data_IF_672698418755
#
_entry.id   IF_672698418755
#
_cell.length_a   1.000
_cell.length_b   1.000
_cell.length_c   1.000
_cell.angle_alpha   90.00
_cell.angle_beta   90.00
_cell.angle_gamma   90.00
#
_symmetry.space_group_name_H-M   'P 1'
#
loop_
_entity.id
_entity.type
_entity.pdbx_description
1 polymer ?
#
# COMPACT_ATOMS: atom_id res chain seq x y z
N UNK A 1 -3.21 9.02 -14.86
CA UNK A 1 -1.88 9.18 -15.83
C UNK A 1 -0.75 9.22 -14.94
N UNK A 2 -0.74 9.91 -13.56
CA UNK A 2 0.00 10.08 -12.44
C UNK A 2 0.63 8.63 -11.97
N UNK A 3 -0.19 7.97 -11.89
CA UNK A 3 -0.31 6.98 -11.28
C UNK A 3 0.53 5.81 -11.89
N UNK A 4 0.03 5.78 -12.95
CA UNK A 4 0.46 4.72 -14.18
C UNK A 4 1.54 5.23 -13.99
N UNK A 5 1.80 6.04 -14.48
CA UNK A 5 3.44 6.61 -14.80
C UNK A 5 4.39 6.35 -13.40
N UNK A 6 3.93 6.37 -12.44
CA UNK A 6 4.64 6.05 -11.22
C UNK A 6 4.95 4.46 -11.11
N UNK A 7 3.47 3.84 -11.04
CA UNK A 7 3.51 2.10 -11.00
C UNK A 7 4.71 1.37 -12.27
N UNK A 8 4.65 2.54 -13.00
CA UNK A 8 5.60 1.78 -14.27
C UNK A 8 7.35 1.58 -13.46
N UNK A 9 7.44 2.84 -12.91
CA UNK A 9 8.78 3.11 -12.38
C UNK A 9 8.88 2.01 -11.19
N UNK A 10 8.42 1.91 -10.23
CA UNK A 10 7.75 1.05 -9.18
C UNK A 10 8.33 -0.50 -10.16
N UNK A 11 7.07 -0.75 -11.33
CA UNK A 11 7.60 -2.00 -11.88
C UNK A 11 9.06 -2.40 -11.86
N UNK A 12 9.63 -1.29 -12.50
CA UNK A 12 11.38 -1.76 -12.82
C UNK A 12 11.90 -1.70 -11.74
N UNK A 13 11.72 -1.02 -10.68
CA UNK A 13 13.05 -1.24 -9.33
C UNK A 13 12.53 -2.23 -8.99
N UNK A 14 11.32 -3.06 -8.87
CA UNK A 14 10.82 -4.35 -8.31
C UNK A 14 11.87 -5.55 -9.32
N UNK A 15 11.14 -5.32 -10.64
CA UNK A 15 12.18 -6.18 -11.41
C UNK A 15 13.65 -6.45 -11.15
N UNK A 16 14.21 -4.93 -11.20
CA UNK A 16 15.54 -4.80 -11.08
C UNK A 16 16.19 -5.44 -9.72
N UNK A 17 15.57 -5.25 -8.28
CA UNK A 17 15.55 -5.61 -7.20
C UNK A 17 15.94 -7.68 -7.12
N UNK A 18 14.55 -7.98 -7.80
CA UNK A 18 14.61 -9.29 -8.11
C UNK A 18 16.05 -10.07 -8.76
N UNK A 19 16.20 -9.22 -9.70
CA UNK A 19 17.86 -9.71 -10.49
C UNK A 19 18.57 -9.56 -9.46
N UNK A 20 18.63 -8.54 -8.86
CA UNK A 20 20.37 -8.42 -7.99
C UNK A 20 19.65 -9.22 -7.03
N UNK A 21 18.76 -9.76 -6.22
CA UNK A 21 18.44 -10.70 -5.30
C UNK A 21 18.92 -11.80 -5.09
N UNK A 22 18.44 -12.53 -6.89
CA UNK A 22 18.84 -13.43 -7.40
C UNK A 22 20.12 -13.54 -7.49
N UNK A 23 20.89 -12.69 -7.92
CA UNK A 23 22.29 -12.45 -8.15
C UNK A 23 23.22 -12.94 -6.68
N UNK A 24 22.54 -12.85 -5.63
CA UNK A 24 23.32 -12.91 -4.14
C UNK A 24 23.43 -11.55 -3.31
N UNK A 25 22.73 -10.24 -4.33
CA UNK A 25 22.93 -9.12 -3.85
C UNK A 25 21.87 -9.03 -2.84
N UNK A 26 22.57 -8.70 -1.35
CA UNK A 26 21.23 -8.76 -0.38
C UNK A 26 20.77 -7.78 -0.24
N UNK A 27 21.94 -6.56 -0.48
CA UNK A 27 21.64 -4.85 -0.21
C UNK A 27 20.09 -4.91 -0.16
N UNK A 28 19.88 -5.15 -1.40
CA UNK A 28 18.23 -4.61 -1.59
C UNK A 28 16.68 -5.26 -0.83
N UNK A 29 17.64 -6.06 -0.12
CA UNK A 29 16.37 -7.02 0.83
C UNK A 29 15.20 -7.97 0.22
N UNK A 30 14.86 -7.95 0.58
CA UNK A 30 13.25 -9.74 0.51
C UNK A 30 12.31 -9.03 -0.10
N UNK A 31 11.35 -7.52 0.78
CA UNK A 31 10.50 -6.64 0.78
C UNK A 31 10.44 -6.39 -0.77
N UNK A 32 9.46 -6.67 -1.52
CA UNK A 32 9.04 -6.31 -2.52
C UNK A 32 8.91 -4.71 -2.69
N UNK A 33 9.34 -3.94 -3.34
CA UNK A 33 9.03 -2.22 -3.73
C UNK A 33 7.21 -2.30 -4.31
N UNK A 34 6.69 -1.52 -3.61
CA UNK A 34 5.40 -1.19 -3.73
C UNK A 34 4.90 0.18 -3.41
N UNK A 35 3.76 0.46 -4.88
CA UNK A 35 3.18 1.70 -4.77
C UNK A 35 2.00 1.51 -4.09
N UNK A 36 1.59 2.21 -3.21
CA UNK A 36 0.11 2.84 -2.53
C UNK A 36 -0.65 3.70 -3.37
N UNK A 37 -2.13 3.37 -3.86
CA UNK A 37 -2.55 4.60 -4.32
C UNK A 37 -3.93 5.05 -3.25
N UNK A 38 -3.43 6.27 -2.20
CA UNK A 38 -4.35 6.38 -1.08
C UNK A 38 -5.05 7.43 -1.47
N UNK A 39 -6.81 7.35 -1.92
CA UNK A 39 -7.45 7.74 -2.30
C UNK A 39 -8.80 7.65 -1.29
N UNK A 40 -10.08 8.87 -2.02
CA UNK A 40 -11.11 8.62 -1.22
C UNK A 40 -11.75 7.49 -1.03
N UNK A 41 -12.91 6.96 -0.22
CA UNK A 41 -13.12 6.11 -0.38
C UNK A 41 -14.72 5.37 -1.13
N UNK A 42 -14.63 6.42 -2.48
CA UNK A 42 -15.08 6.29 -3.16
C UNK A 42 -14.48 5.84 -4.65
N UNK A 43 -13.07 5.89 -4.99
CA UNK A 43 -12.54 5.30 -5.71
C UNK A 43 -12.03 3.89 -4.96
N UNK A 44 -11.51 3.74 -4.06
CA UNK A 44 -10.72 2.61 -3.48
C UNK A 44 -10.99 2.52 -1.92
N UNK A 45 -11.41 0.90 -1.93
CA UNK A 45 -11.73 0.34 -0.82
C UNK A 45 -11.16 0.75 0.47
N UNK A 46 -11.64 0.72 1.51
CA UNK A 46 -10.90 1.57 3.14
C UNK A 46 -10.55 0.11 3.67
N UNK A 47 -10.99 -1.24 3.53
CA UNK A 47 -10.83 -2.16 3.68
C UNK A 47 -10.39 -3.83 3.48
N UNK A 48 -10.10 -4.77 3.22
CA UNK A 48 -9.71 -6.00 2.17
C UNK A 48 -10.84 -6.19 2.10
N UNK A 49 -11.90 -6.61 3.04
CA UNK A 49 -13.24 -7.32 2.85
C UNK A 49 -14.28 -6.53 2.25
N UNK A 50 -13.97 -4.80 2.38
CA UNK A 50 -14.58 -3.89 1.36
C UNK A 50 -14.45 -4.37 -0.18
N UNK A 51 -12.73 -4.62 -0.67
CA UNK A 51 -12.48 -5.00 -1.71
C UNK A 51 -13.10 -6.21 -1.86
N UNK A 52 -12.94 -7.38 -1.38
CA UNK A 52 -13.27 -8.91 -1.37
C UNK A 52 -15.03 -8.66 -2.20
N UNK A 53 -15.81 -7.96 -1.63
CA UNK A 53 -17.12 -8.07 -1.64
C UNK A 53 -17.56 -6.78 -2.94
N UNK A 54 -16.90 -6.27 -3.44
CA UNK A 54 -16.46 -5.23 -4.45
C UNK A 54 -16.10 -6.15 -5.48
N UNK A 55 -15.61 -6.83 -5.76
CA UNK A 55 -14.96 -7.79 -6.70
C UNK A 55 -15.69 -9.00 -6.75
N UNK A 56 -15.99 -9.65 -5.56
CA UNK A 56 -17.46 -10.66 -6.40
C UNK A 56 -18.83 -10.22 -6.64
N UNK A 57 -18.83 -9.19 -6.45
CA UNK A 57 -20.66 -8.46 -6.61
C UNK A 57 -19.72 -7.72 -8.58
N UNK A 58 -18.94 -7.56 -8.78
CA UNK A 58 -18.29 -7.37 -10.00
C UNK A 58 -18.26 -8.43 -10.98
N UNK A 59 -18.04 -9.46 -10.65
CA UNK A 59 -17.94 -11.04 -11.40
C UNK A 59 -19.25 -11.15 -11.59
N UNK A 60 -20.34 -11.10 -9.97
CA UNK A 60 -21.97 -11.82 -10.16
C UNK A 60 -22.51 -10.98 -10.97
N UNK A 61 -22.50 -9.22 -11.02
CA UNK A 61 -23.95 -8.64 -11.41
C UNK A 61 -22.97 -7.80 -12.59
N UNK A 62 -21.24 -7.72 -12.78
CA UNK A 62 -21.29 -6.77 -13.77
C UNK A 62 -20.60 -5.39 -13.40
N UNK A 63 -21.44 -4.99 -12.52
CA UNK A 63 -21.08 -3.92 -11.76
C UNK A 63 -20.75 -3.69 -9.90
N UNK A 64 -20.37 -3.17 -9.56
CA UNK A 64 -19.58 -2.86 -7.82
C UNK A 64 -19.72 -0.91 -7.75
N UNK A 65 -20.44 -1.05 -6.34
CA UNK A 65 -20.42 -0.16 -5.88
C UNK A 65 -19.58 0.72 -5.65
N UNK A 66 -18.14 0.78 -5.16
CA UNK A 66 -16.85 1.22 -5.48
C UNK A 66 -16.37 1.32 -6.15
N UNK A 67 -15.16 2.13 -7.02
CA UNK A 67 -14.50 1.86 -7.89
C UNK A 67 -13.32 0.12 -8.10
N UNK A 68 -13.89 -0.64 -7.71
CA UNK A 68 -13.21 -2.14 -7.77
C UNK A 68 -11.58 -1.29 -7.31
N UNK A 69 -10.94 -2.94 -6.96
CA UNK A 69 -9.48 -2.78 -6.23
C UNK A 69 -8.33 -2.65 -7.10
N UNK A 70 -8.90 -1.73 -8.78
CA UNK A 70 -7.89 -1.25 -9.86
C UNK A 70 -8.15 -0.08 -10.20
N UNK A 71 -7.09 0.64 -9.80
CA UNK A 71 -6.63 1.72 -10.04
C UNK A 71 -5.80 1.73 -11.65
N UNK A 72 -5.38 0.49 -11.83
CA UNK A 72 -4.85 0.38 -13.52
C UNK A 72 -5.50 0.18 -14.53
N UNK A 73 -5.79 0.17 -15.60
CA UNK A 73 -6.48 -0.07 -16.83
C UNK A 73 -5.48 -1.10 -17.79
N UNK A 74 -4.14 -1.24 -17.45
CA UNK A 74 -2.89 -1.83 -18.08
C UNK A 74 -1.90 -2.18 -17.37
N UNK A 75 -1.33 -3.09 -17.15
CA UNK A 75 -0.26 -3.84 -17.14
C UNK A 75 1.31 -2.52 -16.88
N UNK A 76 1.82 -1.96 -16.41
CA UNK A 76 2.49 -1.00 -15.72
C UNK A 76 3.65 -1.42 -16.60
N UNK A 77 3.91 -2.58 -16.94
CA UNK A 77 5.47 -3.34 -17.40
C UNK A 77 5.42 -3.97 -18.69
N UNK A 78 4.31 -4.04 -18.89
CA UNK A 78 4.24 -4.78 -20.77
C UNK A 78 2.60 -4.42 -21.15
N UNK A 79 1.96 -3.73 -20.62
CA UNK A 79 1.14 -2.79 -21.69
C UNK A 79 -0.65 -3.76 -22.05
N UNK A 80 -0.19 -4.80 -20.97
CA UNK A 80 -1.31 -5.34 -21.68
C UNK A 80 -2.45 -4.95 -20.67
N UNK A 81 -4.01 -5.21 -21.03
CA UNK A 81 -5.15 -4.72 -20.92
C UNK A 81 -5.51 -5.57 -19.46
N UNK A 82 -5.83 -4.96 -18.51
CA UNK A 82 -6.40 -5.54 -17.18
C UNK A 82 -7.71 -5.94 -17.14
N UNK A 83 -8.65 -6.69 -16.66
CA UNK A 83 -10.04 -6.93 -16.57
C UNK A 83 -9.50 -7.23 -15.09
N UNK A 84 -10.25 -6.46 -14.60
CA UNK A 84 -10.67 -6.51 -13.16
C UNK A 84 -11.53 -8.24 -12.46
N UNK A 85 -12.24 -8.45 -13.14
CA UNK A 85 -12.78 -9.92 -13.25
C UNK A 85 -12.49 -10.83 -13.12
N UNK A 86 -10.70 -10.47 -14.01
CA UNK A 86 -9.93 -11.52 -14.37
C UNK A 86 -8.81 -11.53 -13.35
N UNK A 87 -8.31 -10.37 -13.01
CA UNK A 87 -6.66 -10.34 -13.55
C UNK A 87 -6.27 -9.74 -11.67
N UNK A 88 -7.57 -9.24 -10.96
CA UNK A 88 -7.85 -8.69 -9.39
C UNK A 88 -8.36 -10.16 -8.91
N UNK A 89 -7.72 -10.57 -7.46
CA UNK A 89 -8.26 -11.66 -6.57
C UNK A 89 -7.79 -10.73 -4.95
N UNK A 90 -8.85 -11.38 -4.47
CA UNK A 90 -8.92 -11.03 -3.06
C UNK A 90 -8.24 -12.39 -2.15
N UNK A 91 -7.22 -12.11 -1.17
CA UNK A 91 -6.88 -13.59 -0.83
C UNK A 91 -6.61 -12.90 0.48
N UNK A 92 -8.34 -13.97 1.41
CA UNK A 92 -8.65 -13.72 2.24
C UNK A 92 -7.17 -14.17 3.92
N UNK A 93 -6.68 -15.50 3.20
CA UNK A 93 -5.72 -15.45 3.99
C UNK A 93 -4.37 -14.68 4.61
N UNK A 94 -3.71 -14.19 2.97
CA UNK A 94 -3.51 -12.94 3.21
C UNK A 94 -3.36 -11.34 3.75
N UNK A 95 -4.91 -11.11 3.52
CA UNK A 95 -5.91 -9.95 3.75
C UNK A 95 -4.85 -9.29 3.12
N UNK A 96 -5.36 -9.64 1.37
CA UNK A 96 -4.32 -8.90 0.77
C UNK A 96 -5.41 -9.15 -1.00
N UNK A 97 -5.74 -7.48 -1.56
CA UNK A 97 -5.97 -7.55 -2.90
C UNK A 97 -5.30 -7.47 -3.69
N UNK A 98 -4.92 -8.65 -5.04
CA UNK A 98 -3.45 -8.72 -5.41
C UNK A 98 -4.18 -8.61 -7.12
N UNK A 99 -3.18 -7.93 -7.90
CA UNK A 99 -3.20 -7.58 -9.08
C UNK A 99 -2.31 -8.03 -9.79
N UNK A 100 -2.63 -9.43 -11.03
CA UNK A 100 -1.55 -10.17 -11.62
C UNK A 100 -1.77 -9.14 -13.06
N UNK A 101 -0.87 -9.85 -14.06
CA UNK A 101 -0.95 -9.31 -15.75
C UNK A 101 -1.38 -10.40 -16.40
N UNK A 102 -2.52 -10.56 -16.67
CA UNK A 102 -3.30 -11.54 -17.86
C UNK A 102 -2.38 -11.43 -18.84
N UNK A 103 -0.87 -11.41 -19.22
CA UNK A 103 -0.28 -11.63 -20.05
C UNK A 103 -0.58 -13.29 -20.64
N UNK A 104 -1.34 -13.81 -21.90
CA UNK A 104 -1.56 -15.32 -21.82
C UNK A 104 0.01 -16.01 -22.62
N UNK A 105 0.76 -15.04 -22.71
CA UNK A 105 2.39 -15.60 -23.23
C UNK A 105 3.17 -16.47 -21.87
N UNK A 106 2.82 -15.54 -20.85
CA UNK A 106 3.50 -15.95 -19.35
C UNK A 106 5.11 -15.29 -19.70
N UNK A 107 5.31 -14.61 -20.02
CA UNK A 107 6.47 -13.49 -20.10
C UNK A 107 6.60 -12.48 -19.54
N UNK A 108 5.26 -11.88 -18.83
CA UNK A 108 5.48 -10.65 -18.01
C UNK A 108 5.77 -11.02 -16.86
N UNK A 109 6.73 -10.64 -15.61
CA UNK A 109 7.18 -10.89 -14.93
C UNK A 109 6.19 -11.06 -13.42
N UNK A 110 5.14 -10.17 -13.93
CA UNK A 110 3.78 -9.72 -12.89
C UNK A 110 2.88 -10.86 -13.08
N UNK A 111 3.22 -11.89 -14.51
CA UNK A 111 1.66 -12.88 -14.07
C UNK A 111 1.70 -13.60 -12.71
N UNK A 112 0.55 -14.26 -12.85
CA UNK A 112 0.52 -14.77 -11.33
C UNK A 112 0.81 -16.09 -11.30
N UNK A 113 1.91 -16.68 -11.73
CA UNK A 113 2.80 -17.41 -11.94
C UNK A 113 4.28 -17.20 -11.73
N UNK A 114 4.50 -15.99 -12.26
CA UNK A 114 6.29 -15.39 -11.93
C UNK A 114 6.10 -14.21 -11.10
N UNK A 115 5.21 -14.13 -10.39
CA UNK A 115 5.31 -12.81 -9.49
C UNK A 115 5.36 -13.08 -7.83
N UNK A 116 5.60 -14.37 -7.74
CA UNK A 116 6.25 -15.41 -6.38
C UNK A 116 4.77 -14.95 -5.43
N UNK A 117 3.45 -14.51 -5.73
CA UNK A 117 2.45 -14.17 -4.56
C UNK A 117 2.03 -12.81 -4.83
N UNK A 118 3.23 -11.88 -5.15
CA UNK A 118 3.08 -10.80 -5.03
C UNK A 118 2.21 -9.81 -6.54
N UNK A 119 1.87 -10.05 -7.43
CA UNK A 119 1.32 -9.68 -8.38
C UNK A 119 1.89 -8.52 -9.06
N UNK A 120 1.16 -7.75 -9.44
CA UNK A 120 1.86 -6.34 -9.72
C UNK A 120 1.81 -5.40 -8.81
N UNK A 121 3.20 -4.58 -8.05
CA UNK A 121 3.62 -4.23 -7.12
C UNK A 121 2.52 -3.27 -6.65
N UNK A 122 0.90 -3.13 -6.67
CA UNK A 122 0.17 -1.97 -6.44
C UNK A 122 -0.38 -2.27 -5.30
N UNK A 123 -0.71 -1.43 -4.25
CA UNK A 123 -1.65 -1.32 -3.45
C UNK A 123 -2.56 -0.45 -3.25
N UNK A 124 -3.95 -0.64 -3.19
CA UNK A 124 -5.36 0.35 -3.42
C UNK A 124 -6.22 -0.01 -1.97
N UNK A 125 -6.18 -0.85 -1.03
CA UNK A 125 -6.53 -0.57 -0.63
C UNK A 125 -6.23 -0.45 1.04
N UNK A 126 -6.36 0.82 1.40
CA UNK A 126 -5.97 1.68 2.73
C UNK A 126 -5.74 0.94 3.95
N UNK A 127 -6.23 0.02 4.08
CA UNK A 127 -6.15 -1.24 5.55
C UNK A 127 -4.86 -1.40 4.67
N UNK A 128 -4.49 -2.24 3.32
CA UNK A 128 -3.32 -3.11 3.47
C UNK A 128 -2.20 -1.95 2.84
N UNK A 129 -2.43 -0.42 2.33
CA UNK A 129 -1.54 0.53 2.39
C UNK A 129 -0.85 0.76 3.78
N UNK A 130 -1.06 0.72 5.01
CA UNK A 130 -0.94 0.90 6.06
C UNK A 130 -0.31 -0.65 6.99
N UNK A 131 -0.43 -1.60 6.13
CA UNK A 131 0.23 -2.85 6.93
C UNK A 131 1.66 -3.17 6.10
N UNK A 132 1.34 -2.78 5.01
CA UNK A 132 2.47 -2.87 3.73
C UNK A 132 3.17 -2.04 3.60
N UNK A 133 3.11 -0.79 3.90
CA UNK A 133 3.98 0.60 3.99
C UNK A 133 4.95 0.93 2.60
N UNK A 134 4.14 0.86 1.45
CA UNK A 134 4.61 0.94 -0.53
C UNK A 134 5.65 2.09 -0.18
N UNK A 135 6.97 1.85 -0.79
CA UNK A 135 7.82 2.60 -0.97
C UNK A 135 7.28 4.16 -1.43
N UNK A 136 6.01 3.93 -2.04
CA UNK A 136 5.76 4.92 -2.89
C UNK A 136 4.11 5.49 -2.97
N UNK A 137 3.80 6.58 -2.36
CA UNK A 137 2.57 6.67 -1.78
C UNK A 137 1.56 8.06 -2.62
N UNK A 138 0.93 7.95 -3.81
CA UNK A 138 0.24 8.87 -3.96
C UNK A 138 -0.97 8.83 -3.86
N UNK A 139 -1.43 10.18 -3.08
CA UNK A 139 -2.59 10.29 -2.10
C UNK A 139 -3.31 11.99 -2.50
N UNK A 140 -4.52 11.69 -2.32
CA UNK A 140 -5.57 12.71 -2.54
C UNK A 140 -5.51 13.96 -1.48
N UNK A 141 -5.40 15.15 -1.48
CA UNK A 141 -5.32 16.01 -0.48
C UNK A 141 -6.73 16.10 0.92
N UNK A 142 -7.63 15.32 0.45
CA UNK A 142 -8.17 14.90 1.55
C UNK A 142 -8.15 13.77 2.67
N UNK A 143 -7.08 12.88 2.04
CA UNK A 143 -6.96 11.67 2.83
C UNK A 143 -5.72 12.34 3.97
N UNK A 144 -4.74 13.08 3.16
CA UNK A 144 -3.83 13.74 4.48
C UNK A 144 -4.42 14.92 5.47
N UNK A 145 -5.62 15.28 5.57
CA UNK A 145 -6.52 16.07 5.87
C UNK A 145 -7.46 15.43 7.43
N UNK A 146 -6.91 13.69 7.14
CA UNK A 146 -8.12 13.46 7.74
C UNK A 146 -6.79 12.22 8.56
N UNK A 147 -5.72 12.35 8.42
CA UNK A 147 -4.19 12.25 8.93
C UNK A 147 -4.45 12.69 11.01
N UNK A 148 -4.63 13.70 11.32
CA UNK A 148 -4.54 13.78 12.54
C UNK A 148 -6.00 13.18 13.26
N UNK A 149 -7.36 12.02 12.60
CA UNK A 149 -8.02 11.33 13.28
C UNK A 149 -8.01 10.29 12.82
N UNK A 150 -7.08 9.51 12.10
CA UNK A 150 -6.78 8.60 11.93
C UNK A 150 -5.40 7.66 12.43
N UNK A 151 -5.46 7.25 13.66
CA UNK A 151 -4.37 6.50 14.35
C UNK A 151 -4.31 5.36 13.43
N UNK A 152 -4.18 4.82 12.64
CA UNK A 152 -3.47 3.98 11.37
C UNK A 152 -2.90 4.40 10.64
N UNK A 153 -3.23 5.65 10.16
CA UNK A 153 -2.08 6.20 9.03
C UNK A 153 -0.80 6.80 9.84
N UNK A 154 -0.46 6.63 11.26
CA UNK A 154 0.71 6.81 11.59
C UNK A 154 1.41 5.74 11.43
N UNK A 155 0.83 4.70 10.82
CA UNK A 155 2.06 3.55 10.52
C UNK A 155 2.96 3.79 9.03
N UNK A 156 2.00 4.74 8.33
CA UNK A 156 2.72 5.49 7.16
C UNK A 156 4.06 6.25 7.25
N UNK A 157 4.08 6.60 8.75
CA UNK A 157 5.02 7.59 9.02
C UNK A 157 6.06 6.70 10.37
N UNK A 158 5.84 4.88 9.73
CA UNK A 158 6.93 4.51 10.56
C UNK A 158 6.81 3.83 11.85
N UNK A 159 5.37 4.38 12.42
CA UNK A 159 5.23 4.19 13.67
C UNK A 159 4.45 2.88 14.15
N UNK A 160 5.24 2.09 14.10
CA UNK A 160 4.93 0.74 14.12
C UNK A 160 5.32 -0.24 15.13
N UNK A 161 5.09 -1.05 16.06
CA UNK A 161 5.70 -1.67 16.98
C UNK A 161 5.44 -3.33 17.22
N UNK A 162 4.62 -4.01 15.60
CA UNK A 162 4.86 -5.05 15.64
C UNK A 162 4.73 -5.75 14.01
N UNK A 163 5.19 -6.83 14.02
CA UNK A 163 4.88 -6.90 12.43
C UNK A 163 4.41 -8.80 12.45
N UNK A 164 3.76 -8.47 11.35
CA UNK A 164 3.03 -10.06 11.04
C UNK A 164 3.87 -11.00 10.02
N UNK A 165 4.40 -11.63 10.09
CA UNK A 165 5.22 -12.44 8.93
C UNK A 165 4.30 -12.60 7.45
N UNK A 166 2.88 -12.92 7.79
CA UNK A 166 1.54 -13.17 7.29
C UNK A 166 1.35 -11.81 6.28
N UNK A 167 0.60 -10.98 7.32
CA UNK A 167 0.08 -9.99 7.20
C UNK A 167 0.32 -8.46 7.22
N UNK A 168 1.91 -8.25 7.03
CA UNK A 168 3.13 -7.14 7.53
C UNK A 168 2.61 -6.57 8.62
N UNK A 169 2.84 -5.16 8.70
CA UNK A 169 2.99 -4.51 10.13
C UNK A 169 1.50 -3.92 10.93
N UNK A 170 1.93 -3.47 12.17
CA UNK A 170 0.80 -4.13 12.93
C UNK A 170 0.83 -3.19 13.96
N UNK A 171 -0.36 -2.20 14.49
CA UNK A 171 -0.70 -1.57 15.66
C UNK A 171 -1.71 -1.79 16.32
N UNK A 172 -2.09 -0.86 17.77
CA UNK A 172 -3.26 -1.24 18.15
C UNK A 172 -4.57 -0.44 16.99
N UNK A 173 -4.44 0.51 16.58
CA UNK A 173 -5.20 0.90 15.25
C UNK A 173 -5.26 0.54 14.31
N UNK A 174 -4.45 -0.35 13.66
CA UNK A 174 -4.64 -0.98 12.62
C UNK A 174 -5.53 -2.51 12.72
N UNK A 175 -5.02 -2.72 14.05
CA UNK A 175 -5.89 -4.22 14.71
C UNK A 175 -6.96 -4.02 14.89
N UNK A 176 -7.98 -2.68 15.02
CA UNK A 176 -9.00 -2.13 15.43
C UNK A 176 -9.63 -1.83 13.95
N UNK A 177 -9.08 -1.49 12.68
CA UNK A 177 -9.57 -1.16 11.62
C UNK A 177 -9.99 -2.35 10.46
N UNK A 178 -9.05 -3.12 11.07
CA UNK A 178 -8.75 -4.62 10.20
C UNK A 178 -9.58 -5.51 10.86
N UNK A 179 -10.77 -5.57 11.55
CA UNK A 179 -11.19 -6.72 12.30
C UNK A 179 -10.24 -7.69 12.49
N UNK A 180 -8.36 -7.75 12.82
CA UNK A 180 -7.90 -8.58 12.82
C UNK A 180 -7.42 -8.49 14.32
N UNK A 181 -8.64 -9.13 14.80
CA UNK A 181 -8.62 -9.79 16.23
C UNK A 181 -7.39 -10.79 16.59
N UNK A 182 -6.54 -10.05 16.73
CA UNK A 182 -5.13 -10.89 17.15
C UNK A 182 -4.97 -12.53 17.62
N UNK A 183 -4.63 -13.01 16.48
CA UNK A 183 -3.99 -13.93 16.94
C UNK A 183 -2.55 -13.93 16.63
N UNK A 184 -1.70 -13.76 17.74
CA UNK A 184 -0.13 -14.04 17.29
C UNK A 184 0.12 -14.60 16.52
N UNK A 185 -0.48 -15.85 16.37
CA UNK A 185 0.03 -17.25 15.42
C UNK A 185 -1.02 -17.55 14.45
N UNK A 186 -0.52 -17.64 12.99
CA UNK A 186 -1.55 -17.86 12.34
C UNK A 186 -1.37 -19.50 11.40
N UNK A 187 -2.27 -20.55 12.05
CA UNK A 187 -1.57 -21.70 11.54
C UNK A 187 -1.92 -21.96 9.88
N UNK A 188 -1.32 -23.13 9.53
CA UNK A 188 -1.13 -22.91 8.09
C UNK A 188 -2.38 -23.21 7.43
N UNK A 189 -2.44 -22.57 6.34
CA UNK A 189 -4.29 -21.98 5.63
C UNK A 189 -3.92 -21.29 4.03
N UNK A 190 -4.79 -21.76 3.31
CA UNK A 190 -4.87 -21.23 1.95
C UNK A 190 -3.39 -21.39 1.64
N UNK A 191 -2.92 -22.71 2.07
CA UNK A 191 -0.95 -22.49 0.93
C UNK A 191 -0.09 -21.70 1.41
N UNK A 192 -0.52 -20.70 2.51
CA UNK A 192 0.37 -20.16 3.32
C UNK A 192 1.05 -20.72 4.44
N UNK A 193 2.16 -20.97 4.89
CA UNK A 193 2.53 -21.59 5.61
C UNK A 193 2.05 -20.78 7.28
N UNK A 194 2.55 -21.63 8.59
CA UNK A 194 2.20 -20.43 9.97
C UNK A 194 3.06 -20.00 9.77
N UNK A 195 2.28 -18.73 10.26
CA UNK A 195 2.82 -16.93 10.58
C UNK A 195 2.98 -16.90 12.12
N UNK A 196 3.60 -15.96 12.22
CA UNK A 196 3.43 -15.28 14.11
C UNK A 196 3.32 -13.89 13.70
N UNK A 197 2.90 -12.89 14.40
CA UNK A 197 3.13 -11.57 14.88
C UNK A 197 4.59 -11.74 15.67
N UNK A 198 5.31 -10.72 15.50
CA UNK A 198 6.31 -10.47 16.72
C UNK A 198 6.78 -8.94 16.91
N UNK A 199 7.38 -8.48 18.01
CA UNK A 199 7.80 -6.94 17.98
C UNK A 199 8.98 -6.71 16.92
N UNK A 200 8.81 -5.18 16.71
CA UNK A 200 9.37 -5.11 15.85
C UNK A 200 10.14 -3.51 16.20
N UNK A 201 10.90 -3.37 16.05
CA UNK A 201 11.38 -1.54 15.85
C UNK A 201 10.83 -0.60 15.10
N UNK A 202 10.34 0.97 15.28
CA UNK A 202 9.88 1.52 14.33
C UNK A 202 10.40 1.72 13.01
N UNK A 203 9.95 2.00 11.98
CA UNK A 203 10.59 2.07 10.79
C UNK A 203 10.94 3.93 10.41
N UNK A 204 12.04 4.46 9.51
CA UNK A 204 12.37 5.41 9.19
C UNK A 204 10.49 6.16 8.59
N UNK A 205 10.62 7.66 9.08
CA UNK A 205 9.37 7.97 8.14
C UNK A 205 10.00 8.19 7.00
N UNK A 206 8.88 8.51 5.67
CA UNK A 206 9.17 8.82 4.75
C UNK A 206 10.44 9.46 4.42
N UNK A 207 11.21 9.60 3.37
CA UNK A 207 12.43 10.63 3.33
C UNK A 207 11.94 11.80 2.20
N UNK A 208 10.91 11.66 1.65
CA UNK A 208 10.08 12.51 1.31
C UNK A 208 8.79 13.01 0.93
N UNK A 209 8.10 14.31 1.12
CA UNK A 209 7.18 14.32 0.91
C UNK A 209 6.67 15.49 0.24
N UNK A 210 6.01 15.45 -0.66
CA UNK A 210 5.66 16.59 -2.40
C UNK A 210 4.27 16.47 -1.90
N UNK A 211 3.94 17.80 -1.82
CA UNK A 211 2.50 18.80 -2.13
C UNK A 211 2.40 19.10 -3.29
N UNK A 212 1.94 18.45 -4.03
CA UNK A 212 1.63 19.45 -5.27
C UNK A 212 0.21 20.15 -5.41
N UNK A 213 0.06 21.40 -6.21
CA UNK A 213 -1.35 22.07 -5.85
C UNK A 213 -1.61 22.60 -4.31
N UNK A 214 -0.68 23.41 -3.82
CA UNK A 214 -0.56 23.72 -2.48
C UNK A 214 -1.80 24.81 -2.01
N UNK A 215 -2.13 25.57 -3.31
CA UNK A 215 -3.17 26.32 -3.29
C UNK A 215 -4.32 26.19 -3.10
N UNK A 216 -4.62 24.84 -3.70
CA UNK A 216 -6.25 23.92 -3.82
C UNK A 216 -6.60 24.09 -1.82
N UNK A 217 -5.86 23.74 -1.04
CA UNK A 217 -5.56 24.02 0.27
C UNK A 217 -5.83 25.09 0.92
N UNK A 218 -5.46 26.16 0.83
CA UNK A 218 -4.98 27.33 1.07
C UNK A 218 -6.68 28.19 0.78
N UNK A 219 -7.68 27.68 0.58
CA UNK A 219 -9.06 28.08 0.31
C UNK A 219 -9.77 27.80 1.88
N UNK A 220 -11.49 27.26 2.05
CA UNK A 220 -12.03 26.87 2.99
C UNK A 220 -11.65 25.60 3.87
N UNK A 221 -10.58 24.82 3.68
CA UNK A 221 -9.58 24.03 4.11
C UNK A 221 -8.41 24.67 5.30
N UNK A 222 -7.94 26.16 5.03
CA UNK A 222 -6.65 26.61 5.55
C UNK A 222 -6.63 26.03 6.96
N UNK A 223 -7.61 25.77 7.67
CA UNK A 223 -8.30 25.58 9.48
C UNK A 223 -7.28 24.27 9.49
N UNK A 224 -7.78 23.45 8.47
CA UNK A 224 -7.25 22.03 8.76
C UNK A 224 -6.02 22.06 8.20
N UNK A 225 -5.24 22.73 7.17
CA UNK A 225 -4.03 22.97 6.79
C UNK A 225 -3.14 23.04 7.78
N UNK A 226 -3.14 23.63 8.85
CA UNK A 226 -2.10 24.12 10.03
C UNK A 226 -2.48 22.99 11.12
N UNK A 227 -3.65 22.13 11.01
CA UNK A 227 -3.49 21.08 11.97
C UNK A 227 -2.78 19.81 10.95
N UNK A 228 -2.84 20.00 9.94
CA UNK A 228 -2.08 18.63 8.70
C UNK A 228 -0.62 19.22 9.31
N UNK A 229 0.16 20.26 8.72
CA UNK A 229 1.11 20.72 9.11
C UNK A 229 1.87 20.04 10.69
N UNK A 230 1.25 20.54 11.59
CA UNK A 230 1.31 20.16 13.11
C UNK A 230 1.37 18.65 13.18
N UNK A 231 0.39 17.84 12.78
CA UNK A 231 0.31 16.36 12.34
C UNK A 231 1.66 16.05 12.07
N UNK A 232 1.31 16.12 10.91
CA UNK A 232 3.12 15.84 10.05
C UNK A 232 3.89 15.93 10.73
N UNK A 233 4.72 17.14 11.48
CA UNK A 233 5.59 17.65 12.15
C UNK A 233 6.19 16.29 13.34
N UNK A 234 4.46 16.75 13.80
CA UNK A 234 4.71 15.39 15.32
C UNK A 234 4.89 14.10 14.68
N UNK A 235 4.77 13.43 13.71
CA UNK A 235 4.55 12.04 13.32
C UNK A 235 5.50 11.70 12.49
N UNK A 236 5.82 12.98 11.81
CA UNK A 236 7.49 12.55 10.71
C UNK A 236 8.77 12.92 11.48
N UNK A 237 8.48 13.14 12.90
CA UNK A 237 9.60 13.83 13.32
C UNK A 237 10.42 12.64 14.21
N UNK A 238 11.75 12.01 13.76
CA UNK A 238 12.35 10.93 14.88
C UNK A 238 13.71 11.63 15.19
N UNK A 239 14.19 10.71 15.82
CA UNK A 239 15.56 10.97 16.38
C UNK A 239 15.91 9.36 15.81
N UNK A 240 16.98 9.78 14.89
CA UNK A 240 18.37 8.13 14.43
C UNK A 240 19.69 9.09 15.25
N UNK A 241 20.14 7.96 15.60
CA UNK A 241 22.09 8.33 16.53
C UNK A 241 21.71 9.29 17.04
N UNK A 242 20.52 9.98 17.97
CA UNK A 242 21.03 10.93 18.27
C UNK A 242 20.33 12.50 17.82
N UNK A 243 19.97 12.58 16.56
CA UNK A 243 19.94 13.61 15.93
C UNK A 243 18.59 13.60 15.34
N UNK A 244 17.93 14.91 15.11
CA UNK A 244 16.73 14.80 14.65
C UNK A 244 16.51 14.59 13.54
N UNK A 245 16.09 14.02 12.50
CA UNK A 245 15.37 13.43 11.36
C UNK A 245 13.81 13.53 10.63
N UNK A 246 13.90 14.65 9.92
CA UNK A 246 12.59 14.72 9.31
C UNK A 246 12.58 14.58 7.99
N UNK A 247 11.23 14.06 7.42
CA UNK A 247 11.12 14.32 5.74
C UNK A 247 11.79 15.53 5.24
N UNK A 248 12.24 15.60 3.92
CA UNK A 248 12.55 17.05 3.57
C UNK A 248 10.95 16.90 2.46
N UNK A 249 10.18 18.38 2.70
CA UNK A 249 9.17 18.56 2.14
C UNK A 249 9.04 19.78 1.24
N UNK A 250 8.27 19.15 -0.14
CA UNK A 250 8.64 20.07 -0.83
C UNK A 250 7.22 20.58 -1.51
N UNK A 251 6.79 21.98 -1.85
CA UNK A 251 5.28 21.95 -2.08
C UNK A 251 5.50 22.93 -3.62
N UNK A 252 4.20 22.80 -4.37
CA UNK A 252 3.97 23.69 -5.64
C UNK A 252 3.21 24.34 -5.31
#
# INVERSE_FOLDING_TARGET
QQFQRAATLICACEVRRRELVAAGDGRWGETPFRIGMWVGGSVSANKTQDAARDLDDLRNTGWAKGAGPTSLVACPWCGEELDPKRDATSHPHLWRTLITCGDSKGRCPFTAKRSDGEGIPVVSVDEEIYRLLPDLVIATADKFAQLPWQGATSALFGRVTRKCSRHGFRTSDLDVVGDHKEADKHAKAGGLDAASTVDCLPRRPPDLIIQDELHLIAGPLGSLFGLYETAIDEIASWTVDGKPSRPKVVAS
#
